data_IF_218230390585
#
_entry.id   IF_218230390585
#
_cell.length_a   1.000
_cell.length_b   1.000
_cell.length_c   1.000
_cell.angle_alpha   90.00
_cell.angle_beta   90.00
_cell.angle_gamma   90.00
#
_symmetry.space_group_name_H-M   'P 1'
#
loop_
_entity.id
_entity.type
_entity.pdbx_description
1 polymer ?
#
# COMPACT_ATOMS: atom_id res chain seq x y z
N UNK A 1 -4.59 -36.79 -4.63
CA UNK A 1 -5.06 -37.05 -2.43
C UNK A 1 -4.94 -35.38 -2.00
N UNK A 2 -3.23 -35.43 -1.96
CA UNK A 2 -2.76 -34.21 -1.60
C UNK A 2 -4.03 -32.79 -1.08
N UNK A 3 -4.39 -32.73 -2.61
CA UNK A 3 -5.38 -31.48 -3.21
C UNK A 3 -6.82 -32.14 -2.42
N UNK A 4 -7.15 -33.35 -2.49
CA UNK A 4 -8.60 -33.51 -1.36
C UNK A 4 -8.58 -33.07 -0.09
N UNK A 5 -7.20 -33.71 0.50
CA UNK A 5 -7.24 -33.34 1.64
C UNK A 5 -7.06 -31.83 2.13
N UNK A 6 -6.65 -31.12 1.28
CA UNK A 6 -6.89 -29.86 1.46
C UNK A 6 -8.00 -28.94 1.61
N UNK A 7 -8.68 -29.80 0.50
CA UNK A 7 -9.96 -29.30 -0.01
C UNK A 7 -11.33 -29.59 1.43
N UNK A 8 -10.60 -30.22 2.05
CA UNK A 8 -11.79 -30.90 2.84
C UNK A 8 -11.77 -30.06 4.13
N UNK A 9 -11.71 -29.03 4.42
CA UNK A 9 -11.34 -27.36 4.92
C UNK A 9 -11.47 -27.24 6.46
N UNK A 10 -12.21 -28.49 7.06
CA UNK A 10 -12.50 -28.56 8.53
C UNK A 10 -12.40 -29.31 9.19
N UNK A 11 -11.18 -30.55 9.27
CA UNK A 11 -10.89 -31.31 9.39
C UNK A 11 -9.04 -31.33 9.48
N UNK A 12 -8.56 -30.61 9.18
CA UNK A 12 -6.90 -30.67 9.30
C UNK A 12 -6.76 -29.50 10.46
N UNK A 13 -6.23 -29.65 11.21
CA UNK A 13 -5.22 -28.92 11.96
C UNK A 13 -4.25 -27.80 11.25
N UNK A 14 -4.29 -26.31 11.67
CA UNK A 14 -3.22 -25.84 11.36
C UNK A 14 -1.65 -26.37 10.87
N UNK A 15 -1.07 -27.07 12.21
CA UNK A 15 0.26 -27.09 11.85
C UNK A 15 0.13 -28.61 10.46
N UNK A 16 -0.71 -29.23 10.84
CA UNK A 16 -0.82 -30.49 9.36
C UNK A 16 -0.95 -29.38 8.13
N UNK A 17 -1.38 -28.32 7.58
CA UNK A 17 -1.61 -28.00 6.82
C UNK A 17 -0.28 -27.51 6.32
N UNK A 18 0.60 -26.59 7.24
CA UNK A 18 1.50 -26.19 6.88
C UNK A 18 2.68 -27.18 6.30
N UNK A 19 2.63 -28.83 6.44
CA UNK A 19 3.42 -29.59 6.17
C UNK A 19 2.84 -30.04 5.19
N UNK A 20 1.74 -29.88 4.62
CA UNK A 20 0.94 -30.33 3.46
C UNK A 20 1.41 -29.20 2.04
N UNK A 21 1.72 -27.76 2.51
CA UNK A 21 1.76 -27.02 1.76
C UNK A 21 3.16 -27.45 0.66
N UNK A 22 4.13 -27.11 1.37
CA UNK A 22 5.21 -27.72 0.61
C UNK A 22 5.48 -28.68 -0.26
N UNK A 23 4.76 -29.50 0.46
CA UNK A 23 4.82 -31.46 -0.48
C UNK A 23 3.93 -31.02 -1.87
N UNK A 24 2.87 -30.52 -1.68
CA UNK A 24 2.13 -30.16 -2.75
C UNK A 24 2.55 -29.12 -3.97
N UNK A 25 3.11 -28.11 -3.48
CA UNK A 25 4.03 -27.23 -4.24
C UNK A 25 5.51 -28.03 -5.04
N UNK A 26 5.75 -28.72 -4.38
CA UNK A 26 7.22 -29.88 -4.90
C UNK A 26 6.45 -30.67 -6.02
N UNK A 27 5.17 -31.50 -5.39
CA UNK A 27 4.59 -32.17 -6.75
C UNK A 27 4.09 -31.76 -8.02
N UNK A 28 3.58 -30.41 -7.81
CA UNK A 28 3.39 -29.73 -8.59
C UNK A 28 4.23 -29.33 -9.87
N UNK A 29 5.65 -28.29 -9.29
CA UNK A 29 6.65 -28.46 -9.80
C UNK A 29 6.85 -29.90 -10.88
N UNK A 30 7.42 -30.71 -9.89
CA UNK A 30 7.88 -31.95 -10.81
C UNK A 30 6.79 -32.74 -11.62
N UNK A 31 5.39 -32.47 -11.52
CA UNK A 31 4.21 -32.71 -12.95
C UNK A 31 4.74 -31.48 -13.82
N UNK A 32 4.79 -30.54 -13.84
CA UNK A 32 4.72 -29.32 -14.78
C UNK A 32 6.29 -29.54 -15.43
N UNK A 33 7.19 -29.74 -14.90
CA UNK A 33 8.85 -29.93 -15.37
C UNK A 33 8.66 -31.28 -16.41
N UNK A 34 8.14 -32.36 -15.65
CA UNK A 34 7.95 -33.69 -16.51
C UNK A 34 7.34 -33.30 -17.76
N UNK A 35 6.40 -32.62 -18.20
CA UNK A 35 5.68 -32.72 -19.32
C UNK A 35 6.48 -32.17 -20.26
N UNK A 36 6.76 -32.81 -21.53
CA UNK A 36 7.29 -32.65 -22.40
C UNK A 36 7.23 -31.90 -23.47
N UNK A 37 8.51 -30.90 -23.91
CA UNK A 37 7.72 -29.32 -24.91
C UNK A 37 7.60 -29.47 -26.12
N UNK A 38 7.44 -31.17 -26.60
CA UNK A 38 7.36 -31.01 -27.94
C UNK A 38 6.94 -32.64 -28.10
N UNK A 39 5.56 -32.45 -27.77
CA UNK A 39 4.50 -33.32 -28.84
C UNK A 39 3.63 -32.77 -29.47
N UNK A 40 3.58 -33.02 -30.65
CA UNK A 40 1.97 -32.20 -31.73
C UNK A 40 1.01 -32.68 -31.13
N UNK A 41 0.46 -33.51 -30.79
CA UNK A 41 -0.92 -33.16 -30.25
C UNK A 41 -1.23 -32.73 -28.69
N UNK A 42 -0.36 -31.47 -28.64
CA UNK A 42 -0.60 -30.88 -27.43
C UNK A 42 -1.95 -29.73 -27.51
N UNK A 43 -2.29 -29.46 -28.98
CA UNK A 43 -3.02 -27.86 -29.10
C UNK A 43 -4.62 -28.61 -28.70
N UNK A 44 -4.84 -30.07 -28.59
CA UNK A 44 -6.00 -30.21 -28.10
C UNK A 44 -6.42 -30.39 -26.80
N UNK A 45 -5.30 -30.78 -26.30
CA UNK A 45 -5.26 -31.23 -24.41
C UNK A 45 -5.59 -29.95 -23.51
N UNK A 46 -4.68 -28.69 -24.71
CA UNK A 46 -4.87 -27.93 -23.65
C UNK A 46 -6.40 -27.22 -23.03
N UNK A 47 -7.19 -27.18 -24.05
CA UNK A 47 -8.37 -26.65 -24.29
C UNK A 47 -9.13 -27.49 -23.45
N UNK A 48 -8.99 -28.75 -23.40
CA UNK A 48 -9.90 -29.63 -22.25
C UNK A 48 -9.40 -29.81 -20.74
N UNK A 49 -8.01 -29.42 -20.75
CA UNK A 49 -7.19 -29.02 -19.27
C UNK A 49 -7.87 -28.23 -18.74
N UNK A 50 -7.80 -26.80 -19.77
CA UNK A 50 -8.33 -25.69 -19.50
C UNK A 50 -9.29 -25.66 -18.88
N UNK A 51 -10.31 -26.23 -20.15
CA UNK A 51 -12.02 -26.35 -19.56
C UNK A 51 -12.13 -27.11 -18.49
N UNK A 52 -11.55 -28.14 -17.63
CA UNK A 52 -11.86 -28.89 -16.43
C UNK A 52 -11.34 -28.00 -15.47
N UNK A 53 -10.39 -27.27 -15.54
CA UNK A 53 -9.91 -26.33 -14.53
C UNK A 53 -10.42 -24.77 -14.49
N UNK A 54 -11.50 -24.48 -15.30
CA UNK A 54 -12.20 -23.28 -15.01
C UNK A 54 -13.72 -23.32 -15.24
N UNK A 55 -14.20 -24.59 -15.60
CA UNK A 55 -15.54 -25.23 -14.80
C UNK A 55 -15.92 -24.77 -13.46
N UNK A 56 -15.52 -25.14 -12.19
CA UNK A 56 -15.84 -24.56 -10.95
C UNK A 56 -15.54 -23.39 -10.75
N UNK A 57 -15.01 -22.35 -10.99
CA UNK A 57 -14.87 -21.02 -11.24
C UNK A 57 -16.09 -20.35 -11.99
N UNK A 58 -16.73 -20.84 -13.05
CA UNK A 58 -17.53 -20.46 -13.71
C UNK A 58 -19.29 -20.95 -13.19
N UNK A 59 -19.13 -22.10 -12.68
CA UNK A 59 -20.01 -22.42 -11.86
C UNK A 59 -20.29 -21.52 -10.76
N UNK A 60 -19.68 -21.56 -9.45
CA UNK A 60 -19.30 -20.13 -8.64
C UNK A 60 -19.71 -18.83 -8.73
N UNK A 61 -19.26 -18.58 -10.17
CA UNK A 61 -19.81 -17.13 -10.37
C UNK A 61 -21.56 -16.96 -11.09
N UNK A 62 -21.67 -18.28 -11.59
CA UNK A 62 -23.25 -18.30 -12.02
C UNK A 62 -23.87 -18.38 -10.91
N UNK A 63 -23.65 -19.22 -10.09
CA UNK A 63 -24.48 -19.02 -9.05
C UNK A 63 -24.78 -18.11 -7.73
N UNK A 64 -23.54 -17.41 -7.60
CA UNK A 64 -23.74 -15.81 -7.15
C UNK A 64 -24.39 -15.03 -7.65
N UNK A 65 -24.25 -15.16 -8.89
CA UNK A 65 -25.43 -14.39 -9.78
C UNK A 65 -26.89 -14.50 -9.92
N UNK A 66 -27.53 -15.69 -9.69
CA UNK A 66 -28.47 -16.35 -9.26
C UNK A 66 -28.97 -15.74 -8.35
N UNK A 67 -27.84 -15.77 -7.26
CA UNK A 67 -28.47 -15.62 -5.94
C UNK A 67 -29.17 -13.84 -5.89
N UNK A 68 -28.32 -13.12 -6.09
CA UNK A 68 -28.33 -11.90 -6.56
C UNK A 68 -29.26 -11.29 -7.58
N UNK A 69 -29.77 -12.07 -8.44
CA UNK A 69 -30.98 -11.63 -9.14
C UNK A 69 -32.65 -12.40 -9.36
N UNK A 70 -32.70 -13.29 -8.18
CA UNK A 70 -33.84 -13.92 -7.99
C UNK A 70 -34.03 -13.63 -6.60
N UNK A 71 -34.93 -12.54 -6.28
CA UNK A 71 -36.00 -12.37 -5.20
C UNK A 71 -36.27 -10.58 -4.92
N UNK A 72 -37.37 -10.57 -6.53
CA UNK A 72 -38.37 -8.92 -6.43
C UNK A 72 -39.48 -9.81 -5.81
N UNK A 73 -39.56 -9.76 -5.02
CA UNK A 73 -41.36 -10.14 -4.00
C UNK A 73 -41.74 -8.39 -3.97
N UNK A 74 -42.94 -8.22 -4.49
CA UNK A 74 -43.17 -6.83 -4.47
C UNK A 74 -44.57 -6.19 -3.31
N UNK A 75 -43.88 -6.89 -2.64
CA UNK A 75 -44.71 -6.91 -1.02
C UNK A 75 -44.35 -6.55 -0.01
N UNK A 76 -43.62 -5.83 0.64
CA UNK A 76 -43.18 -5.67 1.98
C UNK A 76 -42.71 -4.31 2.03
N UNK A 77 -43.09 -3.18 2.03
CA UNK A 77 -42.64 -2.04 1.92
C UNK A 77 -42.90 -1.00 3.14
N UNK A 78 -43.74 -1.76 4.31
CA UNK A 78 -43.28 -0.68 5.87
C UNK A 78 -42.53 -1.10 7.02
N UNK A 79 -41.62 -2.30 6.21
CA UNK A 79 -41.20 -2.76 7.55
C UNK A 79 -39.45 -2.90 7.93
N UNK A 80 -39.44 -1.67 6.62
CA UNK A 80 -37.42 -2.13 6.43
C UNK A 80 -36.93 -0.83 6.99
N UNK A 81 -37.17 0.72 7.57
CA UNK A 81 -37.36 1.35 7.93
C UNK A 81 -36.89 1.64 9.23
N UNK A 82 -36.62 0.89 9.97
CA UNK A 82 -36.97 0.90 11.60
C UNK A 82 -35.72 -0.17 12.09
N UNK A 83 -35.10 -1.17 10.91
CA UNK A 83 -34.05 -1.89 11.19
C UNK A 83 -32.56 -1.38 10.75
N UNK A 84 -32.94 -0.60 9.71
CA UNK A 84 -31.43 0.28 9.09
C UNK A 84 -30.99 1.50 10.29
N UNK A 85 -32.03 2.30 11.27
CA UNK A 85 -31.45 3.13 12.03
C UNK A 85 -31.03 2.51 13.46
N UNK A 86 -30.88 1.10 14.26
CA UNK A 86 -30.59 0.97 15.43
C UNK A 86 -28.34 0.58 14.96
N UNK A 87 -28.03 0.58 13.95
CA UNK A 87 -26.79 0.09 13.51
C UNK A 87 -25.71 0.87 13.30
N UNK A 88 -26.15 1.97 13.70
CA UNK A 88 -25.10 3.69 13.31
C UNK A 88 -24.82 4.10 14.34
N UNK A 89 -25.38 4.36 15.58
CA UNK A 89 -24.80 4.91 16.25
C UNK A 89 -23.75 4.74 17.24
N UNK A 90 -23.09 3.70 17.00
CA UNK A 90 -21.93 3.10 17.20
C UNK A 90 -20.83 3.00 16.20
N UNK A 91 -20.95 3.61 15.07
CA UNK A 91 -19.92 4.20 14.13
C UNK A 91 -18.78 4.99 15.12
N UNK A 92 -17.65 4.57 15.57
CA UNK A 92 -16.74 4.49 16.55
C UNK A 92 -16.38 6.16 16.05
N UNK A 93 -16.46 6.67 17.37
CA UNK A 93 -15.89 8.48 17.34
C UNK A 93 -14.88 8.62 16.13
N UNK A 94 -14.96 9.10 15.34
CA UNK A 94 -13.51 9.05 14.29
C UNK A 94 -12.52 10.15 15.29
N UNK A 95 -11.29 9.99 16.03
CA UNK A 95 -10.72 10.57 16.53
C UNK A 95 -10.16 12.04 16.12
N UNK A 96 -10.42 13.17 16.42
CA UNK A 96 -9.77 14.76 15.55
C UNK A 96 -8.81 14.88 15.19
N UNK A 97 -7.64 14.17 16.43
CA UNK A 97 -6.26 13.51 15.90
C UNK A 97 -5.73 12.79 15.14
N UNK A 98 -6.52 11.68 14.13
CA UNK A 98 -6.09 10.78 13.49
C UNK A 98 -5.68 12.19 11.98
N UNK A 99 -4.39 11.67 11.93
CA UNK A 99 -3.89 12.22 10.51
C UNK A 99 -3.57 11.32 9.28
N UNK A 100 -3.59 11.45 7.92
CA UNK A 100 -3.39 10.98 6.86
C UNK A 100 -2.57 12.30 6.39
N UNK A 101 -1.40 11.61 5.90
CA UNK A 101 -0.23 12.39 4.99
C UNK A 101 -0.50 11.82 3.39
N UNK A 102 -0.32 12.38 2.67
CA UNK A 102 -0.38 12.44 1.21
C UNK A 102 0.90 13.70 0.71
N UNK A 103 1.47 12.71 -0.36
CA UNK A 103 2.34 13.65 -1.41
C UNK A 103 1.66 13.48 -2.75
N UNK A 104 1.61 14.75 -3.36
CA UNK A 104 0.97 14.30 -4.92
C UNK A 104 1.96 15.48 -5.74
N UNK A 105 2.75 14.88 -6.77
CA UNK A 105 3.64 15.32 -7.83
C UNK A 105 2.80 15.63 -9.08
N UNK A 106 2.55 16.35 -9.64
CA UNK A 106 2.10 16.69 -11.21
C UNK A 106 1.22 15.91 -11.11
N UNK A 107 -0.25 15.34 -10.38
CA UNK A 107 -1.63 14.96 -10.25
C UNK A 107 -2.36 16.04 -10.57
N UNK A 108 -3.43 15.37 -11.07
CA UNK A 108 -4.66 15.96 -11.47
C UNK A 108 -5.52 15.94 -10.29
N UNK A 109 -6.69 16.88 -10.85
CA UNK A 109 -7.60 17.09 -9.91
C UNK A 109 -8.74 15.66 -9.51
N UNK A 110 -8.99 14.65 -10.50
CA UNK A 110 -9.02 13.61 -10.26
C UNK A 110 -8.59 12.51 -9.13
N UNK A 111 -7.42 12.64 -9.21
CA UNK A 111 -6.41 11.49 -8.34
C UNK A 111 -6.55 12.56 -6.48
N UNK A 112 -6.83 13.69 -6.41
CA UNK A 112 -7.08 14.19 -5.08
C UNK A 112 -8.32 14.24 -5.11
N UNK A 113 -9.33 13.87 -6.00
CA UNK A 113 -10.35 13.53 -5.75
C UNK A 113 -11.31 12.31 -5.05
N UNK A 114 -10.18 11.27 -5.74
CA UNK A 114 -10.19 9.64 -5.43
C UNK A 114 -9.82 9.74 -4.14
N UNK A 115 -8.27 10.27 -3.89
CA UNK A 115 -7.94 9.79 -2.56
C UNK A 115 -8.70 10.99 -1.75
N UNK A 116 -8.34 11.96 -1.00
CA UNK A 116 -9.35 12.62 -0.11
C UNK A 116 -10.87 12.89 -0.04
N UNK A 117 -11.42 12.66 -1.56
CA UNK A 117 -12.88 12.44 -1.24
C UNK A 117 -13.20 11.17 -1.18
N UNK A 118 -12.85 9.77 -1.27
CA UNK A 118 -12.91 8.84 -0.89
C UNK A 118 -13.14 8.54 0.86
N UNK A 119 -11.86 9.05 1.59
CA UNK A 119 -11.40 9.34 2.64
C UNK A 119 -12.76 10.24 3.46
N UNK A 120 -13.11 11.47 3.04
CA UNK A 120 -14.37 11.91 3.91
C UNK A 120 -15.99 11.61 3.69
N UNK A 121 -15.90 10.94 2.23
CA UNK A 121 -17.42 10.65 1.75
C UNK A 121 -17.11 8.87 3.47
N UNK A 122 -16.25 8.38 3.58
CA UNK A 122 -16.36 7.66 4.47
C UNK A 122 -16.03 7.54 5.60
N UNK A 123 -16.57 8.89 6.46
CA UNK A 123 -16.78 9.60 7.22
C UNK A 123 -15.28 10.11 8.53
N UNK A 124 -14.09 9.91 7.19
CA UNK A 124 -12.83 10.83 7.76
C UNK A 124 -13.03 11.85 8.73
N UNK A 125 -12.90 12.18 10.13
CA UNK A 125 -13.35 13.35 10.39
C UNK A 125 -11.78 14.00 10.83
N UNK A 126 -10.57 13.27 10.86
CA UNK A 126 -9.54 13.80 11.12
C UNK A 126 -8.65 15.24 10.28
N UNK A 127 -7.24 15.05 10.75
CA UNK A 127 -6.38 15.94 9.65
C UNK A 127 -5.79 15.24 8.38
N UNK A 128 -6.04 16.25 7.53
CA UNK A 128 -5.49 15.39 6.28
C UNK A 128 -4.58 16.50 5.68
N UNK A 129 -2.70 16.34 5.42
CA UNK A 129 -2.12 17.33 5.30
C UNK A 129 -2.04 16.79 3.70
N UNK A 130 -1.67 17.34 2.65
CA UNK A 130 -1.22 16.73 1.37
C UNK A 130 -0.45 18.15 1.06
N UNK A 131 1.06 17.44 0.59
CA UNK A 131 1.88 18.12 0.03
C UNK A 131 1.42 18.39 -1.43
N UNK A 132 2.13 19.13 -2.43
CA UNK A 132 1.47 19.27 -3.41
C UNK A 132 2.34 20.20 -4.46
N UNK A 133 2.88 19.47 -5.66
CA UNK A 133 3.88 20.17 -6.45
C UNK A 133 3.71 19.99 -8.20
N UNK A 134 3.26 21.07 -8.43
CA UNK A 134 2.82 21.03 -10.11
C UNK A 134 4.07 21.82 -10.39
N UNK A 135 4.81 21.09 -11.27
CA UNK A 135 5.81 21.10 -12.01
C UNK A 135 6.06 22.33 -12.53
N UNK A 136 6.93 23.29 -12.18
CA UNK A 136 7.66 24.08 -13.10
C UNK A 136 8.32 23.23 -14.21
N UNK A 137 7.98 23.62 -15.28
CA UNK A 137 8.50 23.73 -16.52
C UNK A 137 7.84 24.57 -17.57
N UNK A 138 8.76 25.45 -17.61
CA UNK A 138 9.03 27.03 -18.29
C UNK A 138 7.79 27.13 -19.95
N UNK A 139 6.84 26.61 -19.44
CA UNK A 139 5.56 26.65 -20.11
C UNK A 139 4.44 27.47 -18.60
N UNK A 140 3.55 28.36 -18.91
CA UNK A 140 2.19 29.23 -17.98
C UNK A 140 2.05 27.84 -17.02
N UNK A 141 1.96 28.15 -15.80
CA UNK A 141 1.60 26.87 -14.81
C UNK A 141 0.20 27.28 -15.22
N UNK A 142 -0.70 25.74 -15.46
CA UNK A 142 -1.95 26.04 -15.58
C UNK A 142 -2.45 26.83 -14.65
N UNK A 143 -2.63 27.66 -14.10
CA UNK A 143 -2.74 29.29 -12.86
C UNK A 143 -4.56 28.28 -12.44
N UNK A 144 -5.19 28.60 -13.60
CA UNK A 144 -6.18 27.22 -13.04
C UNK A 144 -6.36 26.39 -12.73
N UNK A 145 -5.80 25.19 -13.31
CA UNK A 145 -5.67 23.66 -12.33
C UNK A 145 -5.12 23.82 -11.33
N UNK A 146 -4.32 24.66 -11.00
CA UNK A 146 -3.93 24.52 -9.62
C UNK A 146 -4.88 25.44 -8.85
N UNK A 147 -5.41 26.21 -8.78
CA UNK A 147 -6.61 27.06 -8.48
C UNK A 147 -7.39 25.98 -8.15
N UNK A 148 -7.92 25.15 -8.90
CA UNK A 148 -8.81 24.28 -8.80
C UNK A 148 -8.84 22.95 -7.68
N UNK A 149 -7.45 22.77 -8.02
CA UNK A 149 -6.56 21.59 -6.80
C UNK A 149 -6.77 22.72 -5.78
N UNK A 150 -6.08 23.74 -5.50
CA UNK A 150 -6.11 23.91 -3.95
C UNK A 150 -7.47 24.43 -3.53
N UNK A 151 -8.56 24.96 -4.20
CA UNK A 151 -10.16 25.04 -3.93
C UNK A 151 -10.69 24.14 -3.70
N UNK A 152 -10.48 22.66 -4.09
CA UNK A 152 -11.27 21.40 -4.11
C UNK A 152 -10.71 21.31 -2.70
N UNK A 153 -9.17 20.87 -2.31
CA UNK A 153 -8.33 20.92 -1.01
C UNK A 153 -8.89 21.46 -0.01
N UNK A 154 -9.11 22.94 -0.29
CA UNK A 154 -9.60 23.72 0.94
C UNK A 154 -10.99 23.42 1.21
N UNK A 155 -11.91 23.35 0.54
CA UNK A 155 -13.35 22.97 0.62
C UNK A 155 -13.17 21.59 1.45
N UNK A 156 -12.30 20.53 1.88
CA UNK A 156 -12.36 19.52 2.07
C UNK A 156 -11.52 19.83 3.27
N UNK A 157 -11.01 20.44 3.80
CA UNK A 157 -10.64 20.99 4.75
C UNK A 157 -8.90 20.62 5.46
N UNK A 158 -8.37 20.48 3.97
CA UNK A 158 -7.26 19.71 3.80
C UNK A 158 -6.31 20.85 3.87
N UNK A 159 -5.03 20.60 5.16
CA UNK A 159 -3.81 21.45 5.06
C UNK A 159 -3.12 21.03 4.22
N UNK A 160 -3.04 22.51 2.97
CA UNK A 160 -2.02 21.95 1.78
C UNK A 160 -0.78 22.68 2.18
N UNK A 161 0.79 21.74 1.48
CA UNK A 161 1.95 22.41 1.62
C UNK A 161 2.61 22.59 0.40
N UNK A 162 2.76 23.29 -0.08
CA UNK A 162 3.69 23.51 -1.49
C UNK A 162 5.13 22.92 -1.21
N UNK A 163 5.58 21.63 -2.03
CA UNK A 163 6.99 21.33 -2.09
C UNK A 163 7.73 22.36 -2.67
N UNK A 164 8.62 23.42 -2.16
CA UNK A 164 9.51 23.97 -3.33
C UNK A 164 10.65 23.10 -3.71
N UNK A 165 10.88 22.83 -4.62
CA UNK A 165 11.54 21.94 -5.63
C UNK A 165 12.78 22.89 -6.11
N UNK A 166 14.18 21.95 -5.93
CA UNK A 166 15.31 22.77 -6.14
C UNK A 166 16.51 21.47 -7.43
N UNK A 167 17.27 21.70 -7.53
CA UNK A 167 17.67 21.37 -8.87
C UNK A 167 18.72 20.20 -7.91
N UNK A 168 18.17 18.70 -8.22
CA UNK A 168 18.54 17.60 -8.13
C UNK A 168 20.49 17.57 -7.84
N UNK A 169 20.40 17.28 -6.90
CA UNK A 169 22.43 16.72 -6.79
C UNK A 169 22.41 15.17 -6.19
N UNK A 170 22.18 14.66 -7.18
CA UNK A 170 22.21 13.28 -7.02
C UNK A 170 23.92 12.93 -7.62
N UNK A 171 24.72 12.60 -6.43
CA UNK A 171 25.92 12.15 -7.08
C UNK A 171 25.96 10.70 -7.88
N UNK A 172 26.91 10.66 -8.97
CA UNK A 172 27.47 9.06 -9.23
C UNK A 172 26.58 9.08 -10.88
N UNK A 173 25.29 10.02 -10.95
CA UNK A 173 24.32 9.51 -12.23
C UNK A 173 23.76 10.97 -13.07
N UNK A 174 23.68 10.83 -13.86
CA UNK A 174 23.01 12.03 -14.61
C UNK A 174 21.36 12.13 -14.16
N UNK A 175 21.31 13.45 -13.69
CA UNK A 175 20.00 14.07 -13.55
C UNK A 175 19.59 14.58 -14.88
N UNK A 176 18.00 13.50 -15.04
CA UNK A 176 17.37 13.99 -16.17
C UNK A 176 16.88 15.06 -16.11
N UNK A 177 17.25 16.56 -16.94
CA UNK A 177 16.22 17.79 -16.67
C UNK A 177 15.00 18.03 -16.89
N UNK A 178 13.98 17.01 -16.21
CA UNK A 178 12.67 16.84 -15.56
C UNK A 178 12.49 16.28 -14.38
N UNK A 179 13.89 15.97 -13.99
CA UNK A 179 13.68 15.35 -12.26
C UNK A 179 14.44 16.43 -11.24
N UNK A 180 13.02 16.85 -10.36
CA UNK A 180 13.12 17.95 -9.43
C UNK A 180 13.06 17.25 -8.50
N UNK A 181 14.02 17.78 -7.16
CA UNK A 181 13.82 17.55 -5.75
C UNK A 181 13.30 18.62 -4.81
N UNK A 182 13.39 18.00 -4.13
CA UNK A 182 12.77 18.82 -2.91
C UNK A 182 13.55 19.72 -2.44
N UNK A 183 13.43 20.63 -2.12
CA UNK A 183 14.31 21.91 -1.27
C UNK A 183 14.23 21.36 0.43
N UNK A 184 15.72 21.48 0.66
CA UNK A 184 16.29 20.63 2.02
C UNK A 184 16.45 19.26 1.69
N UNK A 185 16.51 18.71 0.62
CA UNK A 185 16.60 17.14 -0.22
C UNK A 185 17.00 16.78 -1.01
N UNK A 186 18.30 17.29 -1.66
CA UNK A 186 18.50 17.70 -2.73
C UNK A 186 18.78 16.61 -3.38
N UNK A 187 19.21 15.58 -2.80
CA UNK A 187 19.30 14.35 -3.02
C UNK A 187 17.85 13.38 -3.43
N UNK A 188 16.63 13.75 -3.18
CA UNK A 188 14.83 12.92 -3.25
C UNK A 188 14.35 13.40 -4.18
N UNK A 189 14.47 12.56 -5.14
CA UNK A 189 13.51 13.11 -6.52
C UNK A 189 12.11 12.78 -5.94
N UNK A 190 10.93 14.30 -6.33
CA UNK A 190 9.87 14.12 -6.18
C UNK A 190 8.81 12.97 -7.46
N UNK A 191 8.37 11.31 -7.15
CA UNK A 191 7.88 11.39 -7.77
C UNK A 191 6.37 10.96 -8.05
N UNK A 192 6.50 9.93 -6.67
CA UNK A 192 5.41 8.84 -6.70
C UNK A 192 4.66 9.07 -5.43
N UNK A 193 4.59 10.31 -4.26
CA UNK A 193 3.92 10.13 -3.46
C UNK A 193 4.61 9.52 -1.79
N UNK A 194 5.52 8.42 -2.45
CA UNK A 194 6.24 8.03 -1.10
C UNK A 194 7.19 8.90 -0.51
N UNK A 195 7.27 9.81 -1.27
CA UNK A 195 8.29 10.67 -0.37
C UNK A 195 7.55 11.58 0.80
N UNK A 196 6.16 11.46 1.31
CA UNK A 196 5.53 11.86 2.69
C UNK A 196 6.76 11.38 3.93
N UNK A 197 7.59 10.27 4.28
CA UNK A 197 8.27 10.44 4.59
C UNK A 197 9.10 11.81 5.06
N UNK A 198 9.62 12.60 4.01
CA UNK A 198 10.67 13.09 4.33
C UNK A 198 9.88 14.73 4.60
N UNK A 199 8.66 14.88 4.76
CA UNK A 199 8.38 16.00 5.23
C UNK A 199 6.82 15.79 6.37
N UNK A 200 7.17 14.47 6.58
CA UNK A 200 6.24 13.92 7.86
C UNK A 200 6.30 14.70 9.06
N UNK A 201 7.60 14.62 9.33
CA UNK A 201 8.16 15.36 10.40
C UNK A 201 7.91 16.93 10.74
N UNK A 202 8.10 17.54 9.87
CA UNK A 202 7.77 19.11 9.41
C UNK A 202 6.40 19.69 10.06
N UNK A 203 5.42 18.91 8.71
CA UNK A 203 4.37 19.04 8.78
C UNK A 203 3.33 18.97 10.18
N UNK A 204 3.82 17.29 10.64
CA UNK A 204 2.87 16.95 11.90
C UNK A 204 3.57 17.87 12.99
N UNK A 205 4.53 18.74 13.42
CA UNK A 205 5.10 19.81 14.01
C UNK A 205 4.20 20.88 14.04
N UNK A 206 4.08 21.48 13.29
CA UNK A 206 2.91 22.72 12.97
C UNK A 206 1.67 22.13 13.19
N UNK A 207 1.12 20.89 13.10
CA UNK A 207 -0.14 20.50 13.31
C UNK A 207 -0.45 20.26 14.73
N UNK A 208 -0.91 21.14 15.74
CA UNK A 208 -0.71 21.04 17.05
C UNK A 208 -1.98 19.88 17.46
N UNK A 209 -2.93 19.66 16.70
CA UNK A 209 -3.98 18.43 17.18
C UNK A 209 -3.76 17.41 16.38
N UNK A 210 -2.77 17.61 15.05
CA UNK A 210 -2.23 16.15 15.01
C UNK A 210 -0.87 15.25 15.73
N UNK A 211 -1.06 16.01 17.08
CA UNK A 211 0.25 15.50 18.35
C UNK A 211 0.34 13.81 18.32
N UNK A 212 -1.26 13.64 19.17
CA UNK A 212 -1.74 12.62 20.16
C UNK A 212 -2.61 11.80 19.35
N UNK A 213 -2.70 11.55 18.08
CA UNK A 213 -3.60 10.66 17.04
C UNK A 213 -2.58 10.01 16.23
N UNK A 214 -3.27 8.45 15.36
CA UNK A 214 -2.90 8.02 14.57
C UNK A 214 -2.66 8.55 13.07
N UNK A 215 -1.25 8.05 12.32
CA UNK A 215 -0.43 8.92 11.31
C UNK A 215 -0.77 7.57 10.23
N UNK A 216 -1.61 8.17 9.01
CA UNK A 216 -1.21 7.04 7.86
C UNK A 216 -0.59 8.03 7.09
N UNK A 217 0.77 7.74 6.25
CA UNK A 217 1.48 7.75 5.23
C UNK A 217 0.85 7.27 4.36
N UNK A 218 0.53 8.03 3.23
CA UNK A 218 -0.18 7.01 1.72
C UNK A 218 -0.37 7.92 0.46
N UNK A 219 0.58 6.83 -0.48
CA UNK A 219 0.59 7.42 -1.56
C UNK A 219 -1.12 7.99 -2.42
N UNK A 220 -1.01 8.83 -3.24
CA UNK A 220 -2.21 9.82 -3.70
C UNK A 220 -2.90 9.10 -4.36
N UNK A 221 -1.97 8.31 -5.63
CA UNK A 221 -2.15 7.74 -6.56
C UNK A 221 -2.89 6.37 -6.37
N UNK A 222 -2.27 5.72 -6.04
CA UNK A 222 -2.47 4.11 -5.64
C UNK A 222 -3.21 3.46 -4.66
N UNK A 223 -3.91 4.62 -3.56
CA UNK A 223 -4.76 4.84 -2.40
C UNK A 223 -6.40 4.84 -2.96
N UNK A 224 -7.24 4.65 -2.21
CA UNK A 224 -8.57 4.87 -2.28
C UNK A 224 -9.16 4.29 -1.12
N UNK A 225 -10.03 4.62 -0.55
CA UNK A 225 -10.28 4.67 1.16
C UNK A 225 -12.04 4.28 0.85
N UNK A 226 -12.40 2.67 1.51
CA UNK A 226 -13.65 2.13 1.80
C UNK A 226 -14.56 2.52 2.99
N UNK A 227 -13.45 2.76 4.06
CA UNK A 227 -13.97 2.65 5.06
C UNK A 227 -13.04 3.78 5.79
N UNK A 228 -13.20 4.48 6.77
CA UNK A 228 -12.29 5.12 8.15
C UNK A 228 -10.80 3.85 8.50
N UNK A 229 -9.54 4.55 7.84
CA UNK A 229 -8.64 3.62 7.93
C UNK A 229 -8.03 2.85 9.08
N UNK A 230 -8.72 4.34 10.28
CA UNK A 230 -8.26 4.23 11.80
C UNK A 230 -9.01 3.60 12.81
N UNK A 231 -10.49 3.37 12.00
CA UNK A 231 -11.35 2.28 12.92
C UNK A 231 -10.77 0.73 13.00
N UNK A 232 -9.90 0.60 12.01
CA UNK A 232 -9.83 -0.87 12.18
C UNK A 232 -7.76 -0.55 12.66
N UNK A 233 -7.35 0.55 12.39
CA UNK A 233 -5.85 0.28 13.18
C UNK A 233 -6.28 0.91 14.82
N UNK A 234 -7.51 0.78 15.50
CA UNK A 234 -7.37 1.05 16.66
C UNK A 234 -7.96 -0.49 17.22
N UNK A 235 -8.98 -1.09 16.16
CA UNK A 235 -9.46 -2.65 16.41
C UNK A 235 -8.42 -4.06 16.34
N UNK A 236 -7.26 -3.63 15.48
CA UNK A 236 -6.68 -5.05 15.09
C UNK A 236 -5.06 -4.48 16.04
N UNK A 237 -5.00 -3.34 16.23
CA UNK A 237 -3.63 -3.21 17.16
C UNK A 237 -3.89 -2.62 18.99
N UNK A 238 -5.17 -2.23 19.49
CA UNK A 238 -5.93 -2.40 20.81
C UNK A 238 -5.23 -0.08 20.76
N UNK A 239 -5.91 0.20 21.67
CA UNK A 239 -5.56 1.50 22.19
C UNK A 239 -4.53 1.92 22.90
N UNK A 240 -3.91 2.53 22.49
CA UNK A 240 -2.30 3.18 23.38
C UNK A 240 -1.04 2.19 22.73
N UNK A 241 -1.30 1.31 21.85
CA UNK A 241 -0.28 -0.06 21.43
C UNK A 241 0.89 1.35 20.33
N UNK A 242 1.99 0.83 20.71
CA UNK A 242 2.82 1.46 20.02
C UNK A 242 3.61 0.35 19.00
N UNK A 243 2.97 0.31 18.06
CA UNK A 243 2.85 0.01 16.40
C UNK A 243 2.61 0.64 15.39
N UNK A 244 3.94 0.14 14.31
CA UNK A 244 3.88 0.31 13.12
C UNK A 244 3.59 -0.84 12.58
N UNK A 245 1.74 -0.60 11.55
CA UNK A 245 1.71 -1.37 10.48
C UNK A 245 2.33 -1.20 9.16
N UNK A 246 2.82 -1.84 8.14
CA UNK A 246 3.39 -1.92 6.96
C UNK A 246 2.31 -2.99 5.99
N UNK A 247 1.91 -2.56 5.17
CA UNK A 247 0.86 -3.12 3.89
C UNK A 247 2.52 -4.25 3.27
N UNK A 248 2.19 -5.84 3.57
CA UNK A 248 2.75 -6.81 2.69
C UNK A 248 2.44 -6.90 1.20
N UNK A 249 3.46 -6.71 0.52
CA UNK A 249 3.12 -6.93 -0.85
C UNK A 249 2.97 -8.81 -1.36
N UNK A 250 1.90 -9.04 -2.35
CA UNK A 250 1.41 -10.40 -2.48
C UNK A 250 3.26 -10.95 -3.06
N UNK A 251 3.17 -12.58 -2.84
CA UNK A 251 4.74 -12.85 -2.98
C UNK A 251 5.07 -12.77 -4.69
N UNK A 252 6.31 -11.34 -4.84
CA UNK A 252 6.92 -10.97 -5.41
C UNK A 252 7.32 -12.56 -6.81
N UNK A 253 7.37 -12.40 -7.58
CA UNK A 253 8.18 -13.84 -8.74
C UNK A 253 9.89 -12.80 -8.56
N UNK A 254 10.73 -13.77 -8.07
CA UNK A 254 11.50 -13.08 -8.06
C UNK A 254 13.15 -12.38 -9.29
N UNK A 255 11.94 -12.51 -10.20
CA UNK A 255 12.58 -11.42 -11.49
C UNK A 255 11.57 -10.78 -11.49
N UNK A 256 11.28 -9.99 -10.19
CA UNK A 256 11.18 -8.16 -10.06
C UNK A 256 12.56 -7.60 -9.99
N UNK A 257 12.55 -6.36 -10.81
CA UNK A 257 14.01 -5.75 -10.32
C UNK A 257 14.08 -5.23 -9.14
N UNK A 258 13.16 -5.20 -7.84
CA UNK A 258 13.36 -3.66 -7.18
C UNK A 258 13.66 -5.05 -6.06
N UNK A 259 13.12 -6.87 -5.54
CA UNK A 259 14.10 -7.71 -5.11
C UNK A 259 15.92 -7.63 -6.05
N UNK A 260 15.91 -7.80 -6.81
CA UNK A 260 17.40 -7.67 -7.74
C UNK A 260 17.60 -6.66 -7.02
N UNK A 261 17.19 -5.08 -7.22
CA UNK A 261 18.39 -4.24 -6.32
C UNK A 261 18.35 -4.35 -4.84
N UNK A 262 17.32 -4.79 -3.65
CA UNK A 262 17.55 -5.41 -2.83
C UNK A 262 18.79 -6.18 -1.97
N UNK A 263 18.58 -7.25 -3.55
CA UNK A 263 19.71 -8.64 -2.64
C UNK A 263 21.04 -7.97 -3.01
N UNK A 264 21.21 -7.34 -4.43
CA UNK A 264 22.40 -6.50 -4.43
C UNK A 264 23.16 -5.69 -3.61
N UNK A 265 22.09 -4.71 -2.96
CA UNK A 265 22.40 -3.53 -1.62
C UNK A 265 22.46 -3.76 -0.49
N UNK A 266 22.22 -5.18 -0.30
CA UNK A 266 21.78 -5.07 1.80
C UNK A 266 22.22 -6.46 2.10
N UNK A 267 23.12 -7.09 0.77
CA UNK A 267 23.24 -8.58 1.20
C UNK A 267 22.02 -9.51 1.46
N UNK A 268 20.88 -9.05 2.05
CA UNK A 268 20.15 -9.71 2.43
C UNK A 268 19.64 -10.58 1.94
N UNK A 269 18.80 -12.31 2.48
CA UNK A 269 18.60 -13.33 1.70
C UNK A 269 16.90 -12.76 1.61
N UNK A 270 16.43 -12.47 0.88
CA UNK A 270 14.73 -11.80 0.88
C UNK A 270 14.03 -13.15 0.50
N UNK A 271 14.15 -14.08 1.25
CA UNK A 271 12.86 -15.51 0.86
C UNK A 271 12.14 -14.82 1.72
N UNK A 272 11.87 -13.59 1.67
CA UNK A 272 10.36 -13.00 2.82
C UNK A 272 9.47 -12.27 1.75
N UNK A 273 8.24 -11.93 2.39
CA UNK A 273 7.46 -10.81 1.51
C UNK A 273 7.81 -9.52 1.57
N UNK A 274 8.09 -9.07 0.54
CA UNK A 274 8.51 -7.16 0.94
C UNK A 274 7.29 -6.44 1.63
N UNK A 275 7.55 -5.60 1.77
CA UNK A 275 6.72 -4.57 2.36
C UNK A 275 6.64 -3.76 1.25
N UNK A 276 4.78 -2.73 1.00
CA UNK A 276 4.69 -1.79 0.10
C UNK A 276 5.19 -0.65 1.03
N UNK A 277 5.78 0.36 -0.02
CA UNK A 277 5.75 1.87 0.53
C UNK A 277 4.58 2.54 0.45
N UNK A 278 3.43 2.56 -0.59
CA UNK A 278 2.41 2.71 -0.95
C UNK A 278 1.49 3.15 0.50
N UNK A 279 1.47 2.40 1.59
CA UNK A 279 0.83 2.70 2.74
C UNK A 279 1.70 2.50 3.73
N UNK A 280 1.62 3.15 5.31
CA UNK A 280 2.57 3.16 6.45
C UNK A 280 1.33 4.19 7.74
N UNK A 281 0.79 2.88 8.52
CA UNK A 281 0.25 3.35 9.42
C UNK A 281 1.13 3.59 10.93
N UNK A 282 0.83 3.98 11.82
CA UNK A 282 1.19 3.76 13.07
C UNK A 282 0.48 5.30 13.93
N UNK A 283 0.66 5.05 15.64
CA UNK A 283 0.65 6.54 15.87
C UNK A 283 1.90 7.28 15.38
N UNK A 284 1.49 8.52 15.71
CA UNK A 284 2.22 10.28 15.34
C UNK A 284 3.46 10.00 15.97
N UNK A 285 3.58 10.04 17.15
CA UNK A 285 5.18 9.52 17.81
C UNK A 285 6.32 8.42 17.37
N UNK A 286 5.67 7.13 17.19
CA UNK A 286 6.75 6.40 16.35
C UNK A 286 6.94 7.01 14.57
N UNK A 287 5.29 7.07 14.63
CA UNK A 287 6.10 7.83 13.19
C UNK A 287 7.12 8.65 12.30
N UNK A 288 7.36 9.67 13.75
CA UNK A 288 8.28 10.35 14.04
C UNK A 288 9.91 9.78 13.53
N UNK A 289 10.04 9.00 14.73
CA UNK A 289 11.14 8.23 14.82
C UNK A 289 11.34 7.45 13.64
N UNK A 290 10.28 6.89 13.42
CA UNK A 290 10.69 6.07 12.02
C UNK A 290 10.63 6.78 10.53
N UNK A 291 10.80 8.07 10.51
CA UNK A 291 10.56 8.73 9.24
C UNK A 291 12.30 9.20 9.22
N UNK A 292 12.67 9.85 10.53
CA UNK A 292 13.80 9.90 10.76
C UNK A 292 14.93 8.67 10.42
N UNK A 293 14.70 7.02 10.97
CA UNK A 293 15.39 6.02 10.50
C UNK A 293 15.59 6.11 9.45
N UNK A 294 14.72 6.20 8.61
CA UNK A 294 14.27 6.07 6.88
C UNK A 294 15.53 7.13 6.04
N UNK A 295 15.26 8.18 6.55
CA UNK A 295 15.97 9.30 6.10
C UNK A 295 17.73 9.06 6.31
N UNK A 296 17.99 8.06 7.48
CA UNK A 296 19.49 7.66 7.83
C UNK A 296 19.63 6.47 6.96
N UNK A 297 18.59 5.63 6.81
CA UNK A 297 18.86 4.67 6.04
C UNK A 297 19.08 4.88 4.46
N UNK A 298 17.81 5.53 3.96
CA UNK A 298 18.26 6.08 2.73
C UNK A 298 19.54 6.54 2.14
N UNK A 299 20.00 7.67 3.44
CA UNK A 299 21.38 8.22 2.98
C UNK A 299 22.72 6.89 3.07
N UNK A 300 22.23 5.90 4.29
CA UNK A 300 22.94 5.27 4.25
C UNK A 300 23.71 4.31 2.48
N UNK A 301 22.21 3.68 2.35
CA UNK A 301 22.31 3.01 1.29
C UNK A 301 22.87 4.22 -0.53
N UNK A 302 22.78 5.48 0.08
CA UNK A 302 23.03 6.01 -1.13
C UNK A 302 24.91 6.39 -0.96
N UNK A 303 25.24 5.86 0.82
CA UNK A 303 26.86 6.31 0.41
C UNK A 303 27.20 5.01 -0.05
N UNK A 304 26.71 3.60 0.23
CA UNK A 304 26.99 2.12 -0.49
C UNK A 304 26.38 2.32 -2.01
N UNK A 305 26.00 2.69 -2.44
CA UNK A 305 25.67 3.08 -4.05
C UNK A 305 27.17 3.47 -4.45
N UNK A 306 27.89 4.30 -3.89
CA UNK A 306 29.01 4.66 -4.64
C UNK A 306 29.75 3.60 -4.33
N UNK A 307 29.63 2.33 -4.23
CA UNK A 307 30.48 1.00 -3.85
C UNK A 307 30.07 0.01 -5.02
N UNK A 308 30.46 -0.62 -6.08
CA UNK A 308 29.74 -1.09 -7.45
C UNK A 308 29.16 -2.03 -7.15
N UNK A 309 28.08 -1.61 -8.02
CA UNK A 309 27.30 -2.72 -7.72
C UNK A 309 25.77 -2.54 -7.57
N UNK A 310 25.59 -1.16 -6.29
CA UNK A 310 23.98 -0.95 -6.11
C UNK A 310 24.24 0.60 -6.77
N UNK A 311 23.40 0.36 -8.19
CA UNK A 311 23.29 1.38 -8.66
C UNK A 311 21.63 1.41 -8.27
N UNK A 312 21.27 2.15 -7.52
CA UNK A 312 19.92 2.68 -7.41
C UNK A 312 19.24 3.00 -8.70
N UNK A 313 19.49 3.26 -9.80
CA UNK A 313 18.56 4.14 -10.74
C UNK A 313 17.32 4.02 -10.69
N UNK A 314 16.75 3.10 -9.91
CA UNK A 314 14.73 3.12 -9.64
C UNK A 314 14.88 3.91 -8.43
N UNK A 315 14.31 4.50 -8.74
CA UNK A 315 14.06 5.16 -7.29
C UNK A 315 12.92 5.43 -6.09
N UNK A 316 11.97 4.19 -7.09
CA UNK A 316 10.89 3.49 -5.95
C UNK A 316 11.65 2.59 -5.34
N UNK A 317 13.14 2.06 -5.86
CA UNK A 317 13.35 1.04 -5.61
C UNK A 317 14.58 1.34 -3.85
N UNK A 318 14.85 2.66 -3.86
CA UNK A 318 15.57 2.65 -2.99
C UNK A 318 14.85 3.51 -1.51
N UNK A 319 13.62 4.11 -1.75
CA UNK A 319 12.67 3.78 -0.36
C UNK A 319 12.31 2.67 0.15
N UNK A 320 11.51 2.23 -0.82
CA UNK A 320 11.65 0.70 -0.92
C UNK A 320 12.24 -0.43 0.25
N UNK A 321 13.96 -0.48 -0.38
CA UNK A 321 15.00 -0.70 0.25
C UNK A 321 15.29 -0.60 1.76
N UNK A 322 15.26 0.80 1.78
CA UNK A 322 15.57 1.69 3.25
C UNK A 322 14.47 0.80 4.15
N UNK A 323 13.14 0.81 3.82
CA UNK A 323 12.14 0.65 4.70
C UNK A 323 12.05 -1.20 4.62
N UNK A 324 11.89 -1.67 3.77
CA UNK A 324 12.50 -3.42 3.84
C UNK A 324 13.36 -3.51 4.60
N UNK A 325 15.09 -2.55 4.32
CA UNK A 325 16.08 -2.89 5.29
C UNK A 325 15.89 -2.75 6.77
N UNK A 326 15.32 -1.57 7.16
CA UNK A 326 14.84 -0.96 8.45
C UNK A 326 13.99 -2.29 8.90
N UNK A 327 12.53 -2.54 8.34
CA UNK A 327 12.11 -3.71 9.12
C UNK A 327 12.81 -5.27 9.57
N UNK A 328 13.31 -5.45 8.39
CA UNK A 328 14.18 -7.14 8.49
C UNK A 328 15.19 -6.82 9.11
N UNK A 329 16.10 -5.64 9.19
CA UNK A 329 17.29 -5.83 10.04
C UNK A 329 16.98 -5.47 11.32
N UNK A 330 16.07 -5.21 11.88
CA UNK A 330 15.61 -4.53 12.86
C UNK A 330 16.42 -3.67 13.41
N UNK A 331 16.51 -2.28 12.42
CA UNK A 331 17.56 -0.84 12.71
C UNK A 331 16.74 -0.10 13.64
N UNK A 332 15.37 -0.05 13.66
CA UNK A 332 14.66 0.31 14.70
C UNK A 332 13.73 -1.05 15.67
N UNK A 333 13.77 -0.74 16.81
CA UNK A 333 13.28 -1.39 17.95
C UNK A 333 11.60 -1.40 17.86
N UNK A 334 11.12 -1.74 16.45
CA UNK A 334 10.29 -1.88 16.67
C UNK A 334 9.28 -3.33 16.77
N UNK A 335 8.29 -3.74 17.58
CA UNK A 335 8.02 -5.16 17.54
C UNK A 335 6.74 -5.25 16.41
N UNK A 336 7.32 -6.36 15.46
CA UNK A 336 6.79 -6.90 14.36
C UNK A 336 5.31 -7.38 14.17
N UNK A 337 4.18 -6.88 15.10
CA UNK A 337 2.96 -7.63 14.62
C UNK A 337 2.85 -8.08 13.13
N UNK A 338 2.74 -9.46 12.68
CA UNK A 338 2.40 -9.80 11.85
C UNK A 338 1.12 -10.22 11.68
N UNK A 339 -0.12 -9.34 11.02
CA UNK A 339 -1.14 -9.97 10.82
C UNK A 339 -1.44 -10.76 9.63
N UNK A 340 -1.96 -12.11 9.99
CA UNK A 340 -1.86 -13.07 8.84
C UNK A 340 -3.18 -12.89 7.93
N UNK A 341 -3.25 -13.51 6.83
CA UNK A 341 -3.88 -13.01 5.62
C UNK A 341 -5.33 -13.50 5.18
N UNK A 342 -5.55 -14.37 6.13
CA UNK A 342 -6.87 -14.88 6.42
C UNK A 342 -7.66 -14.43 6.61
N UNK A 343 -8.14 -13.17 7.59
CA UNK A 343 -9.17 -12.32 7.97
C UNK A 343 -9.39 -11.04 6.61
N UNK A 344 -10.35 -10.96 6.45
CA UNK A 344 -10.99 -9.76 4.85
C UNK A 344 -10.17 -8.25 5.36
N UNK A 345 -9.58 -8.40 6.07
CA UNK A 345 -8.74 -7.18 7.24
C UNK A 345 -8.39 -6.10 6.13
N UNK A 346 -8.12 -5.89 5.45
CA UNK A 346 -7.47 -5.15 4.11
C UNK A 346 -7.50 -5.21 2.96
N UNK A 347 -9.42 -4.95 2.71
CA UNK A 347 -10.23 -4.66 1.53
C UNK A 347 -10.53 -3.17 1.84
N UNK A 348 -10.11 -2.13 2.82
CA UNK A 348 -10.25 -1.32 3.29
C UNK A 348 -9.56 -0.23 2.27
N UNK A 349 -8.09 -0.25 1.68
CA UNK A 349 -7.72 -0.07 0.46
C UNK A 349 -8.22 -0.43 -0.51
#
# INVERSE_FOLDING_TARGET
>A
EIRQRLLSTNKLSISKRQQLLPKYARIRRTYLSAIPNNSPSFHKTKGVIFFLCACPFIIYFLSVHIVHTGLKNPNHKDSLSSLQSSHREDAGKSNSSDTVIGVGVNFKLEDYTRFVGSLRQNGFSGSIIIGFMISRKGVDLDEEANTEIINYLSGQKVMVRYIETTKCNITGREVHGNEFCAEGYPNVVLNSGEESYFFAKEWLSECTQCQDGSLLMASIEDVSFRSDPFEYFRKAIGEGSSTILHLFETPFNTKDKRASLLSKCSKFNWDVPLLSSVALMSNSSLSYSYAESMLEEINTFRQRSGMSGCDLEDRHGLILAAQNHLFYNGGTNTKIHQHDKNDQSMSFL
#
